data_IF_095469829877
#
_entry.id   IF_095469829877
#
_cell.length_a   1.000
_cell.length_b   1.000
_cell.length_c   1.000
_cell.angle_alpha   90.00
_cell.angle_beta   90.00
_cell.angle_gamma   90.00
#
_symmetry.space_group_name_H-M   'P 1'
#
loop_
_entity.id
_entity.type
_entity.pdbx_description
1 polymer ?
#
# COMPACT_ATOMS: atom_id res chain seq x y z
N UNK A 1 -2.75 13.88 24.64
CA UNK A 1 -3.14 12.46 24.69
C UNK A 1 -2.99 11.74 26.57
N UNK A 2 -4.05 11.13 26.75
CA UNK A 2 -3.81 10.45 28.22
C UNK A 2 -3.01 9.15 28.30
N UNK A 3 -2.02 8.53 28.69
CA UNK A 3 -1.35 8.21 29.51
C UNK A 3 -2.06 6.42 29.00
N UNK A 4 -3.35 6.18 28.85
CA UNK A 4 -4.24 5.17 28.99
C UNK A 4 -3.74 5.22 27.58
N UNK A 5 -4.47 6.26 26.72
CA UNK A 5 -4.38 6.03 25.16
C UNK A 5 -2.95 5.96 24.68
N UNK A 6 -2.03 6.19 24.98
CA UNK A 6 -0.53 5.88 24.88
C UNK A 6 -0.44 4.36 24.87
N UNK A 7 -1.25 3.85 25.87
CA UNK A 7 -0.46 2.31 26.11
C UNK A 7 -1.57 1.57 25.30
N UNK A 8 -2.67 1.79 25.09
CA UNK A 8 -3.48 1.36 24.11
C UNK A 8 -3.00 1.49 22.60
N UNK A 9 -2.77 2.72 21.90
CA UNK A 9 -2.16 2.66 21.03
C UNK A 9 -0.64 1.68 20.94
N UNK A 10 0.08 1.69 21.79
CA UNK A 10 1.07 1.00 21.61
C UNK A 10 1.10 -0.39 22.00
N UNK A 11 -0.49 -0.85 22.11
CA UNK A 11 -0.91 -2.51 22.42
C UNK A 11 -1.26 -2.42 21.09
N UNK A 12 -1.61 -1.85 20.20
CA UNK A 12 -1.78 -1.79 18.73
C UNK A 12 -1.48 -2.08 17.67
N UNK A 13 -0.07 -1.22 18.29
CA UNK A 13 1.28 -1.09 17.33
C UNK A 13 2.16 -2.67 17.41
N UNK A 14 1.78 -3.26 18.34
CA UNK A 14 2.28 -4.26 18.59
C UNK A 14 1.80 -5.45 18.24
N UNK A 15 0.66 -5.65 18.30
CA UNK A 15 -0.55 -6.47 17.88
C UNK A 15 -0.60 -6.66 16.14
N UNK A 16 -0.46 -5.30 15.62
CA UNK A 16 -0.18 -5.44 13.93
C UNK A 16 0.85 -6.09 13.35
N UNK A 17 1.85 -5.48 14.56
CA UNK A 17 3.45 -5.85 13.18
C UNK A 17 3.81 -7.21 13.70
N UNK A 18 3.26 -7.58 15.01
CA UNK A 18 3.23 -9.92 15.17
C UNK A 18 2.11 -10.01 13.94
N UNK A 19 0.55 -9.69 13.85
CA UNK A 19 0.29 -9.57 12.89
C UNK A 19 0.76 -9.81 11.39
N UNK A 20 1.41 -8.53 10.96
CA UNK A 20 2.30 -8.65 9.90
C UNK A 20 3.54 -9.41 9.85
N UNK A 21 3.60 -9.78 10.66
CA UNK A 21 5.09 -10.94 10.83
C UNK A 21 4.87 -12.49 10.46
N UNK A 22 3.37 -12.51 11.19
CA UNK A 22 2.90 -14.03 10.92
C UNK A 22 2.23 -13.93 9.04
N UNK A 23 1.53 -13.10 8.76
CA UNK A 23 0.90 -12.98 7.79
C UNK A 23 1.87 -13.09 6.48
N UNK A 24 3.24 -12.56 6.26
CA UNK A 24 3.87 -12.38 5.55
C UNK A 24 4.66 -13.80 5.46
N UNK A 25 5.09 -14.65 6.69
CA UNK A 25 5.46 -15.53 6.76
C UNK A 25 4.97 -17.15 6.31
N UNK A 26 3.43 -16.81 6.62
CA UNK A 26 2.78 -18.10 6.47
C UNK A 26 1.11 -17.73 5.42
N UNK A 27 0.96 -16.85 5.52
CA UNK A 27 -0.15 -16.15 4.69
C UNK A 27 -1.38 -15.54 5.82
N UNK A 28 -2.17 -15.06 5.52
CA UNK A 28 -3.51 -14.60 6.40
C UNK A 28 -4.29 -15.79 6.63
N UNK A 29 -4.50 -16.77 5.72
CA UNK A 29 -5.24 -17.48 5.56
C UNK A 29 -4.81 -18.89 6.45
N UNK A 30 -4.01 -19.15 6.75
CA UNK A 30 -3.15 -20.21 7.86
C UNK A 30 -2.77 -19.70 9.88
N UNK A 31 -3.09 -18.27 9.63
CA UNK A 31 -2.50 -17.76 10.53
C UNK A 31 -3.71 -17.96 11.44
N UNK A 32 -3.78 -17.65 12.91
CA UNK A 32 -4.44 -17.82 13.64
C UNK A 32 -4.63 -16.56 15.18
N UNK A 33 -5.70 -16.59 15.43
CA UNK A 33 -5.73 -15.07 16.63
C UNK A 33 -4.40 -15.28 17.78
N UNK A 34 -4.41 -16.78 18.15
CA UNK A 34 -3.84 -17.61 19.02
C UNK A 34 -1.91 -17.48 19.14
N UNK A 35 -1.93 -17.65 17.95
CA UNK A 35 -0.49 -17.46 17.62
C UNK A 35 -0.20 -15.80 17.38
N UNK A 36 -1.00 -14.77 16.78
CA UNK A 36 -0.75 -13.36 16.81
C UNK A 36 -0.56 -13.01 18.00
N UNK A 37 -1.65 -13.59 19.46
CA UNK A 37 -1.57 -13.06 20.83
C UNK A 37 0.07 -13.43 21.54
N UNK A 38 0.57 -15.39 21.21
CA UNK A 38 2.05 -15.45 21.43
C UNK A 38 2.97 -14.31 20.91
N UNK A 39 3.07 -14.61 19.40
CA UNK A 39 4.19 -13.22 18.81
C UNK A 39 3.96 -12.00 19.71
N UNK A 40 2.87 -11.52 19.67
CA UNK A 40 2.94 -9.89 19.99
C UNK A 40 2.98 -9.67 22.26
N UNK A 41 3.40 -11.52 22.30
CA UNK A 41 3.87 -11.35 23.87
C UNK A 41 2.74 -10.88 24.84
N UNK A 42 1.24 -11.10 24.55
CA UNK A 42 0.11 -10.72 25.29
C UNK A 42 -1.06 -12.00 25.43
N UNK A 43 -2.03 -11.76 26.01
CA UNK A 43 -2.88 -12.56 26.87
C UNK A 43 -4.03 -12.90 25.58
N UNK A 44 -5.00 -14.00 24.81
CA UNK A 44 -5.75 -13.72 23.94
C UNK A 44 -6.55 -12.85 24.18
N UNK A 45 -7.16 -12.54 25.80
CA UNK A 45 -7.90 -11.61 26.13
C UNK A 45 -7.97 -9.98 25.81
N UNK A 46 -6.55 -9.86 25.69
CA UNK A 46 -5.95 -9.29 25.76
C UNK A 46 -6.31 -8.69 23.95
N UNK A 47 -5.87 -9.17 22.71
CA UNK A 47 -6.19 -9.28 21.50
C UNK A 47 -7.73 -9.36 21.17
N UNK A 48 -8.09 -10.05 21.69
CA UNK A 48 -9.93 -9.74 21.57
C UNK A 48 -10.11 -8.51 22.31
N UNK A 49 -9.77 -7.87 23.07
CA UNK A 49 -10.16 -6.40 23.63
C UNK A 49 -10.30 -5.75 22.44
N UNK A 50 -9.06 -5.12 21.28
CA UNK A 50 -8.57 -4.61 20.70
C UNK A 50 -9.02 -5.06 18.97
N UNK A 51 -9.38 -5.94 18.98
CA UNK A 51 -9.46 -6.97 17.44
C UNK A 51 -10.61 -7.91 17.60
N UNK A 52 -12.03 -8.06 17.03
CA UNK A 52 -12.87 -8.91 17.33
C UNK A 52 -13.00 -10.11 16.70
N UNK A 53 -11.86 -10.23 15.75
CA UNK A 53 -11.46 -11.12 14.96
C UNK A 53 -10.36 -11.01 14.11
N UNK A 54 -9.81 -11.81 13.37
CA UNK A 54 -8.38 -11.67 12.73
C UNK A 54 -8.70 -10.87 10.74
N UNK A 55 -9.71 -10.79 10.13
CA UNK A 55 -10.29 -10.43 9.52
C UNK A 55 -10.10 -8.67 9.83
N UNK A 56 -11.07 -8.39 10.90
CA UNK A 56 -10.74 -6.78 11.10
C UNK A 56 -8.98 -6.28 11.58
N UNK A 57 -8.62 -7.01 12.02
CA UNK A 57 -6.87 -7.19 12.04
C UNK A 57 -6.35 -7.15 10.80
N UNK A 58 -6.83 -8.14 9.52
CA UNK A 58 -6.23 -7.95 7.98
C UNK A 58 -6.71 -6.16 7.86
N UNK A 59 -7.80 -6.27 7.59
CA UNK A 59 -8.31 -5.09 6.96
C UNK A 59 -7.61 -4.00 7.56
N UNK A 60 -7.38 -3.54 8.79
CA UNK A 60 -7.04 -2.69 9.41
C UNK A 60 -5.41 -2.22 8.94
N UNK A 61 -4.45 -3.38 8.97
CA UNK A 61 -3.15 -3.13 8.50
C UNK A 61 -3.39 -2.72 7.27
N UNK A 62 -3.99 -3.33 6.50
CA UNK A 62 -3.96 -3.13 4.60
C UNK A 62 -4.52 -2.10 4.27
N UNK A 63 -5.58 -0.96 5.40
CA UNK A 63 -5.66 0.05 4.77
C UNK A 63 -4.75 1.25 5.40
N UNK A 64 -4.43 1.29 6.72
CA UNK A 64 -2.86 1.41 7.31
C UNK A 64 -1.29 1.69 6.30
N UNK A 65 -1.87 0.71 5.53
CA UNK A 65 -0.43 0.01 4.62
C UNK A 65 -0.68 1.21 3.44
N UNK A 66 -2.19 1.05 2.53
CA UNK A 66 -2.26 1.83 1.43
C UNK A 66 -2.28 3.36 1.61
N UNK A 67 -2.28 3.66 3.02
CA UNK A 67 -2.31 5.10 3.56
C UNK A 67 -0.44 5.54 3.86
N UNK A 68 0.02 4.54 3.82
CA UNK A 68 1.44 4.87 4.03
C UNK A 68 2.04 4.87 2.85
N UNK A 69 1.75 4.34 1.55
CA UNK A 69 2.46 3.39 0.19
C UNK A 69 1.55 4.79 -0.65
N UNK A 70 0.34 5.16 -0.52
CA UNK A 70 -0.34 6.33 -1.17
C UNK A 70 -0.42 7.34 -0.59
N UNK A 71 -0.44 7.80 0.54
CA UNK A 71 -0.94 8.82 0.79
C UNK A 71 0.24 9.73 0.85
N UNK A 72 1.03 9.70 1.50
CA UNK A 72 2.51 10.28 1.24
C UNK A 72 2.82 10.61 -0.63
N UNK A 73 2.30 9.82 -1.58
CA UNK A 73 3.20 9.71 -2.57
C UNK A 73 2.00 10.54 -3.42
N UNK A 74 0.56 10.95 -3.58
CA UNK A 74 -0.12 11.44 -3.99
C UNK A 74 0.12 13.18 -3.89
N UNK A 75 0.45 13.55 -2.33
CA UNK A 75 0.81 14.61 -2.00
C UNK A 75 1.26 15.55 -2.63
N UNK A 76 2.59 14.72 -3.20
CA UNK A 76 3.94 15.51 -3.90
C UNK A 76 3.86 15.39 -5.55
N UNK A 77 2.44 15.06 -6.00
CA UNK A 77 2.13 15.63 -7.35
C UNK A 77 2.09 17.03 -7.54
N UNK A 78 2.52 17.72 -8.48
CA UNK A 78 2.79 18.86 -8.99
C UNK A 78 1.91 19.32 -10.35
N UNK A 79 1.12 19.86 -10.68
CA UNK A 79 0.23 19.64 -12.28
C UNK A 79 0.98 20.90 -12.48
N UNK A 80 2.04 21.52 -11.96
CA UNK A 80 2.88 22.05 -13.82
C UNK A 80 4.32 21.72 -13.86
N UNK A 81 4.32 20.58 -13.64
CA UNK A 81 5.76 19.57 -14.16
C UNK A 81 4.77 18.46 -13.62
N UNK A 82 3.83 17.59 -13.94
CA UNK A 82 2.95 16.52 -13.79
C UNK A 82 3.95 15.64 -14.39
N UNK A 83 5.01 15.40 -15.58
CA UNK A 83 5.83 14.20 -15.96
C UNK A 83 6.82 14.40 -14.99
N UNK A 84 7.42 15.17 -14.36
CA UNK A 84 8.43 14.58 -13.59
C UNK A 84 7.77 14.71 -11.98
N UNK A 85 6.81 14.80 -11.50
CA UNK A 85 6.09 14.54 -10.35
C UNK A 85 5.68 13.25 -10.59
N UNK A 86 5.04 12.65 -11.95
CA UNK A 86 4.94 11.04 -11.87
C UNK A 86 6.03 10.24 -11.49
N UNK A 87 7.49 10.93 -12.44
CA UNK A 87 8.93 10.10 -12.77
C UNK A 87 9.00 9.69 -11.05
N UNK A 88 9.02 10.95 -10.09
CA UNK A 88 9.30 11.04 -8.83
C UNK A 88 8.48 9.94 -8.30
N UNK A 89 7.27 9.80 -8.15
CA UNK A 89 6.00 8.99 -7.63
C UNK A 89 6.79 7.14 -7.80
N UNK A 90 7.24 6.99 -8.94
CA UNK A 90 7.44 6.00 -9.62
C UNK A 90 9.07 5.24 -8.54
N UNK A 91 9.81 6.38 -8.88
CA UNK A 91 10.95 6.08 -7.80
C UNK A 91 10.59 5.99 -6.90
N UNK A 92 9.54 6.35 -5.74
CA UNK A 92 9.22 6.25 -4.59
C UNK A 92 9.01 4.77 -4.65
N UNK A 93 8.66 4.65 -5.34
CA UNK A 93 7.65 2.75 -5.34
C UNK A 93 8.69 1.83 -5.24
N UNK A 94 9.79 2.51 -6.43
CA UNK A 94 11.16 1.06 -6.77
C UNK A 94 12.07 1.34 -5.39
N UNK A 95 11.97 2.28 -4.76
CA UNK A 95 12.71 2.64 -3.13
C UNK A 95 11.88 1.98 -2.36
N UNK A 96 10.61 1.78 -2.08
CA UNK A 96 9.30 1.22 -1.31
C UNK A 96 10.06 -0.45 -1.47
N UNK A 97 10.38 -0.81 -2.77
CA UNK A 97 10.40 -1.99 -2.88
C UNK A 97 11.69 -3.13 -2.35
N UNK A 98 12.91 -1.40 -2.43
CA UNK A 98 14.44 -2.06 -2.11
C UNK A 98 14.15 -2.07 -0.66
N UNK A 99 13.26 -0.69 0.45
CA UNK A 99 13.72 -1.02 1.26
C UNK A 99 12.45 -1.58 2.63
N UNK A 100 11.43 -1.93 2.02
CA UNK A 100 10.27 -2.31 2.81
C UNK A 100 9.48 -3.52 1.74
N UNK A 101 9.65 -3.91 1.15
CA UNK A 101 8.93 -4.85 0.09
C UNK A 101 7.62 -5.94 1.31
N UNK A 102 8.07 -6.24 1.89
CA UNK A 102 6.54 -6.61 3.24
C UNK A 102 5.53 -5.71 3.11
N UNK A 103 5.39 -4.61 2.77
CA UNK A 103 4.09 -3.75 2.37
C UNK A 103 3.10 -4.25 1.34
N UNK A 104 4.29 -4.32 0.23
CA UNK A 104 3.96 -3.93 -1.26
C UNK A 104 3.63 -5.86 -1.29
N UNK A 105 4.05 -6.69 -0.45
CA UNK A 105 4.20 -8.24 -0.54
C UNK A 105 2.89 -8.19 0.33
N UNK A 106 2.22 -7.85 1.39
CA UNK A 106 1.08 -7.76 2.02
C UNK A 106 0.17 -7.61 1.23
N UNK A 107 0.07 -6.50 0.73
CA UNK A 107 -1.12 -6.03 0.08
C UNK A 107 -1.39 -7.12 -1.32
N UNK A 108 0.01 -7.19 -1.87
CA UNK A 108 -0.63 -8.84 -2.98
C UNK A 108 -1.74 -10.39 -2.14
N UNK A 109 -1.06 -10.25 -0.64
CA UNK A 109 -1.59 -11.30 -0.32
C UNK A 109 -3.28 -11.11 0.24
N UNK A 110 -3.24 -10.33 0.92
CA UNK A 110 -4.38 -9.20 1.27
C UNK A 110 -5.56 -9.31 0.32
N UNK A 111 -5.28 -8.46 -1.19
CA UNK A 111 -6.18 -8.75 -2.03
C UNK A 111 -6.52 -10.47 -2.52
N UNK A 112 -5.78 -11.50 -2.42
CA UNK A 112 -5.79 -12.98 -2.13
C UNK A 112 -6.52 -13.50 -1.53
N UNK A 113 -6.57 -13.33 -0.61
CA UNK A 113 -7.21 -13.73 1.13
C UNK A 113 -8.32 -13.21 0.24
N UNK A 114 -8.71 -11.79 0.52
CA UNK A 114 -9.98 -10.81 0.98
C UNK A 114 -10.71 -11.66 -0.30
N UNK A 115 -10.58 -11.70 -1.86
CA UNK A 115 -10.98 -12.25 -2.43
C UNK A 115 -12.25 -13.74 -2.12
N UNK A 116 -11.03 -14.82 -1.81
CA UNK A 116 -11.15 -16.46 -1.22
C UNK A 116 -12.91 -15.89 -0.22
N UNK A 117 -12.97 -15.17 0.33
CA UNK A 117 -14.08 -14.85 0.86
C UNK A 117 -15.43 -14.00 0.29
N UNK A 118 -15.26 -14.06 -0.58
CA UNK A 118 -16.33 -13.02 -2.16
C UNK A 118 -16.38 -11.76 -1.17
N UNK A 119 -15.20 -11.06 -0.77
CA UNK A 119 -15.38 -9.74 -1.33
C UNK A 119 -14.47 -8.76 -1.57
N UNK A 120 -14.55 -7.33 -2.42
CA UNK A 120 -13.93 -6.77 -2.46
C UNK A 120 -13.33 -5.58 -1.44
N UNK A 121 -11.70 -5.47 -1.49
CA UNK A 121 -11.33 -4.64 -0.59
C UNK A 121 -12.36 -2.73 -1.14
N UNK A 122 -12.60 -3.03 -1.74
CA UNK A 122 -12.81 -1.40 -2.42
C UNK A 122 -14.06 -1.14 -1.87
N UNK A 123 -14.64 -2.11 -1.14
CA UNK A 123 -16.05 -2.01 -0.68
C UNK A 123 -16.16 -1.48 0.88
N UNK A 124 -15.23 -1.40 1.42
CA UNK A 124 -14.71 -1.52 2.68
C UNK A 124 -14.66 0.18 3.10
N UNK A 125 -15.45 0.50 4.45
CA UNK A 125 -15.66 1.83 4.05
C UNK A 125 -14.66 2.71 4.64
N UNK A 126 -13.38 2.19 5.28
CA UNK A 126 -12.29 2.82 5.31
C UNK A 126 -11.62 2.94 4.59
N UNK A 127 -11.37 2.06 3.33
CA UNK A 127 -10.68 2.13 1.91
C UNK A 127 -11.50 3.41 1.02
N UNK A 128 -12.74 3.09 1.30
CA UNK A 128 -13.48 4.54 0.43
C UNK A 128 -13.15 5.54 1.24
N UNK A 129 -13.45 5.78 2.48
CA UNK A 129 -13.06 7.02 3.25
C UNK A 129 -11.37 7.51 2.69
N UNK A 130 -10.33 6.44 2.79
CA UNK A 130 -9.37 7.01 1.95
C UNK A 130 -9.34 7.51 0.73
N UNK A 131 -9.95 6.66 0.21
CA UNK A 131 -9.98 7.37 -1.11
C UNK A 131 -10.75 8.55 -1.95
N UNK A 132 -11.89 8.69 -0.65
CA UNK A 132 -12.47 10.10 -0.97
C UNK A 132 -11.73 11.19 -0.43
N UNK A 133 -10.57 11.14 0.93
CA UNK A 133 -9.63 11.83 1.08
C UNK A 133 -8.87 12.18 0.56
N UNK A 134 -8.38 11.29 -0.47
CA UNK A 134 -7.27 11.36 -1.51
C UNK A 134 -7.82 12.36 -3.13
N UNK A 135 -8.86 12.07 -3.24
CA UNK A 135 -9.60 12.23 -4.25
C UNK A 135 -9.94 13.81 -4.25
N UNK A 136 -10.08 14.40 -2.65
CA UNK A 136 -10.51 15.60 -2.44
C UNK A 136 -9.18 16.41 -2.34
N UNK A 137 -8.29 15.87 -2.19
CA UNK A 137 -6.79 16.86 -2.02
C UNK A 137 -6.43 17.04 -3.63
N UNK A 138 -6.17 15.51 -4.51
CA UNK A 138 -6.11 15.65 -6.17
C UNK A 138 -6.88 16.94 -7.05
N UNK A 139 -8.27 16.67 -6.35
CA UNK A 139 -9.12 18.28 -6.36
C UNK A 139 -9.25 19.61 -6.22
N UNK A 140 -8.55 19.88 -4.88
CA UNK A 140 -7.99 20.85 -4.91
C UNK A 140 -7.70 22.02 -5.28
N UNK A 141 -8.12 22.88 -5.20
CA UNK A 141 -7.38 24.38 -6.15
C UNK A 141 -5.82 24.39 -6.22
N UNK A 142 -5.36 24.24 -7.71
CA UNK A 142 -3.95 24.55 -8.03
C UNK A 142 -3.43 26.34 -7.20
N UNK A 143 -2.50 26.81 -6.76
CA UNK A 143 -2.20 28.04 -6.67
C UNK A 143 -1.64 28.23 -8.45
N UNK A 144 -1.90 27.63 -9.14
CA UNK A 144 -1.51 27.49 -10.92
C UNK A 144 -1.96 27.32 -11.69
N UNK A 145 -2.39 28.46 -13.01
CA UNK A 145 -3.95 27.99 -13.49
C UNK A 145 -3.20 26.97 -14.72
N UNK A 146 -4.03 25.76 -13.93
CA UNK A 146 -4.26 24.61 -15.09
C UNK A 146 -5.59 24.24 -15.50
N UNK A 147 -5.51 24.01 -16.61
CA UNK A 147 -6.76 23.96 -16.89
C UNK A 147 -7.78 22.68 -16.45
N UNK A 148 -9.27 22.64 -16.26
CA UNK A 148 -9.77 21.63 -15.72
C UNK A 148 -9.77 20.11 -16.80
N UNK A 149 -9.61 20.66 -17.51
CA UNK A 149 -9.06 19.48 -19.06
C UNK A 149 -7.74 18.65 -18.58
N UNK A 150 -6.60 19.72 -18.60
CA UNK A 150 -5.45 19.01 -18.35
C UNK A 150 -5.45 18.65 -16.78
N UNK A 151 -6.11 18.89 -16.31
CA UNK A 151 -6.09 18.36 -14.77
C UNK A 151 -6.85 16.76 -14.16
N UNK A 152 -7.77 16.78 -15.58
CA UNK A 152 -8.49 15.29 -14.76
C UNK A 152 -7.52 14.53 -16.11
N UNK A 153 -6.74 14.68 -16.89
CA UNK A 153 -6.16 14.03 -18.05
C UNK A 153 -5.01 13.56 -17.42
N UNK A 154 -4.35 14.41 -16.67
CA UNK A 154 -2.88 14.16 -15.76
C UNK A 154 -3.52 13.13 -14.36
N UNK A 155 -4.62 13.64 -13.95
CA UNK A 155 -5.20 12.68 -12.42
C UNK A 155 -5.33 11.64 -13.42
N UNK A 156 -5.79 11.34 -14.53
CA UNK A 156 -6.51 9.50 -14.97
C UNK A 156 -4.90 9.01 -15.10
N UNK A 157 -3.80 9.77 -16.07
CA UNK A 157 -2.68 9.17 -16.14
C UNK A 157 -1.52 8.85 -15.50
N UNK A 158 -1.84 9.21 -13.81
CA UNK A 158 -1.19 9.34 -12.48
C UNK A 158 -1.72 8.50 -12.20
N UNK A 159 -3.36 7.91 -11.81
CA UNK A 159 -3.73 6.64 -11.54
C UNK A 159 -3.41 5.25 -11.90
N UNK A 160 -3.89 5.85 -13.46
CA UNK A 160 -3.37 3.92 -14.29
C UNK A 160 -1.74 3.90 -14.38
N UNK A 161 -1.27 4.70 -14.28
CA UNK A 161 0.35 4.31 -13.94
C UNK A 161 1.11 3.79 -13.04
N UNK A 162 0.54 4.50 -11.58
CA UNK A 162 0.37 4.43 -10.24
C UNK A 162 0.16 3.02 -10.10
N UNK A 163 -1.32 2.77 -10.50
CA UNK A 163 -1.55 0.99 -10.34
C UNK A 163 -1.20 0.25 -11.23
N UNK A 164 -0.65 0.72 -12.62
CA UNK A 164 -0.23 -0.63 -12.95
C UNK A 164 1.35 -1.15 -12.64
N UNK A 165 2.24 -0.37 -12.20
CA UNK A 165 3.38 -0.05 -11.82
C UNK A 165 3.53 -0.76 -10.36
N UNK A 166 2.89 -0.59 -9.45
CA UNK A 166 2.53 -1.11 -7.87
C UNK A 166 2.14 -2.38 -8.72
N UNK A 167 0.94 -3.11 -9.61
CA UNK A 167 0.87 -4.42 -9.81
C UNK A 167 1.97 -5.07 -10.28
N UNK A 168 2.53 -4.29 -11.19
CA UNK A 168 3.82 -5.08 -11.58
C UNK A 168 4.48 -5.42 -9.98
N UNK A 169 5.01 -4.43 -9.56
CA UNK A 169 5.69 -4.65 -8.39
C UNK A 169 5.32 -6.19 -7.18
N UNK A 170 3.98 -6.03 -6.92
CA UNK A 170 3.53 -6.66 -6.41
C UNK A 170 3.79 -8.19 -7.26
N UNK A 171 3.95 -8.26 -8.35
CA UNK A 171 4.07 -9.77 -8.85
C UNK A 171 5.60 -9.69 -8.59
N UNK A 172 6.25 -9.11 -8.82
CA UNK A 172 7.67 -8.97 -8.68
C UNK A 172 8.27 -9.37 -7.44
N UNK A 173 7.69 -9.15 -6.22
CA UNK A 173 8.00 -9.54 -5.03
C UNK A 173 7.65 -10.72 -4.60
N UNK A 174 6.38 -11.38 -5.22
CA UNK A 174 6.27 -12.82 -4.98
C UNK A 174 6.94 -13.49 -5.93
N UNK A 175 7.08 -13.52 -6.65
CA UNK A 175 8.06 -14.26 -7.90
C UNK A 175 9.66 -14.52 -6.75
N UNK A 176 10.02 -12.94 -6.48
CA UNK A 176 11.36 -12.69 -5.55
C UNK A 176 11.80 -13.31 -4.30
N UNK A 177 10.16 -13.35 -3.72
CA UNK A 177 10.06 -14.13 -2.28
C UNK A 177 10.15 -15.76 -2.65
N UNK A 178 9.37 -16.31 -4.01
CA UNK A 178 9.51 -17.61 -3.95
C UNK A 178 11.19 -18.22 -4.60
N UNK A 179 11.50 -17.19 -5.34
CA UNK A 179 13.40 -17.47 -5.11
C UNK A 179 14.23 -16.97 -3.84
N UNK A 180 13.97 -17.26 -2.64
CA UNK A 180 14.49 -16.98 -1.70
C UNK A 180 14.83 -16.01 -1.11
N UNK A 181 14.04 -14.92 -1.70
CA UNK A 181 13.72 -13.23 -1.00
C UNK A 181 14.66 -12.52 -1.40
N UNK A 182 15.91 -12.90 -2.35
CA UNK A 182 16.97 -11.73 -2.35
C UNK A 182 16.57 -10.84 -3.72
N UNK A 183 16.29 -9.59 -4.01
CA UNK A 183 16.55 -8.73 -5.06
C UNK A 183 17.75 -8.67 -5.48
N UNK A 184 17.98 -9.03 -6.79
CA UNK A 184 19.48 -9.77 -7.72
C UNK A 184 19.32 -7.76 -8.57
N UNK A 185 20.45 -7.85 -8.92
CA UNK A 185 20.60 -6.93 -10.27
C UNK A 185 19.52 -6.99 -11.77
N UNK A 186 19.79 -8.02 -11.76
CA UNK A 186 18.61 -8.35 -12.80
C UNK A 186 16.89 -7.71 -12.37
N UNK A 187 16.85 -7.93 -11.54
CA UNK A 187 15.19 -7.47 -10.61
C UNK A 187 15.23 -6.32 -10.44
N UNK A 188 16.05 -5.04 -9.93
CA UNK A 188 16.65 -3.83 -9.84
C UNK A 188 16.59 -3.18 -11.61
N UNK A 189 17.23 -3.84 -12.48
CA UNK A 189 17.14 -3.75 -13.99
C UNK A 189 15.89 -3.67 -14.44
N UNK A 190 15.22 -4.87 -14.48
CA UNK A 190 13.94 -5.31 -14.97
C UNK A 190 12.82 -4.41 -14.49
N UNK A 191 12.59 -3.86 -12.90
CA UNK A 191 12.14 -2.70 -12.15
C UNK A 191 12.14 -1.18 -13.12
N UNK A 192 13.60 -1.06 -13.20
CA UNK A 192 13.92 0.31 -13.63
C UNK A 192 13.18 -0.03 -15.49
N UNK A 193 13.57 -0.82 -16.35
CA UNK A 193 12.72 -1.10 -17.53
C UNK A 193 11.67 -0.75 -17.52
N UNK A 194 10.82 -1.57 -16.83
CA UNK A 194 9.12 -1.27 -16.49
C UNK A 194 8.69 0.10 -16.00
N UNK A 195 9.82 1.21 -15.07
CA UNK A 195 9.27 2.08 -15.12
C UNK A 195 9.59 3.28 -16.41
N UNK A 196 10.62 2.78 -16.78
CA UNK A 196 10.77 3.38 -18.39
C UNK A 196 10.02 3.03 -19.33
N UNK A 197 9.51 2.07 -19.62
CA UNK A 197 8.08 1.46 -19.96
C UNK A 197 6.89 2.70 -20.31
N UNK A 198 6.84 2.33 -18.64
CA UNK A 198 5.59 3.37 -18.30
C UNK A 198 5.81 4.87 -19.17
N UNK A 199 6.97 5.15 -18.49
CA UNK A 199 7.22 6.95 -18.81
C UNK A 199 7.28 7.05 -20.42
N UNK A 200 7.80 6.12 -21.12
CA UNK A 200 7.92 6.18 -22.31
C UNK A 200 6.42 6.41 -22.95
N UNK A 201 5.73 5.62 -22.86
CA UNK A 201 4.20 5.23 -22.91
C UNK A 201 3.38 7.11 -22.28
N UNK A 202 3.63 7.70 -21.45
CA UNK A 202 3.44 8.57 -20.86
C UNK A 202 3.62 9.93 -22.02
N UNK A 203 5.31 9.87 -22.08
CA UNK A 203 5.72 11.34 -22.77
C UNK A 203 5.44 11.27 -24.44
N UNK A 204 4.68 10.11 -25.16
CA UNK A 204 4.29 9.67 -26.52
C UNK A 204 2.83 9.99 -26.15
N UNK A 205 2.43 9.88 -25.66
CA UNK A 205 0.70 10.41 -25.04
C UNK A 205 -0.43 11.83 -25.25
N UNK A 206 0.73 12.50 -25.66
CA UNK A 206 0.59 13.74 -25.88
C UNK A 206 0.42 14.67 -27.14
#
# INVERSE_FOLDING_TARGET
>A
MKLREKQMQMTREMIKGAALTLFNAQGIERTDMAQIAEEAGISRRTLYHHYKDKEELAVQIYVENLQRMFGQLLFDFNFEHPEQSLEIILDKYLALREENESLIYYDAIFGVYYSTLSKNPAELPDFQKAMQGWSARLLQPETVPVTPEDKTKWIDILLKSTHLYFMYLQKAVIITRQRGGQITEEDRATDRQFKDFIMHGVRHSH
#
